data_IF_061467320161
#
_entry.id   IF_061467320161
#
_cell.length_a   1.000
_cell.length_b   1.000
_cell.length_c   1.000
_cell.angle_alpha   90.00
_cell.angle_beta   90.00
_cell.angle_gamma   90.00
#
_symmetry.space_group_name_H-M   'P 1'
#
loop_
_entity.id
_entity.type
_entity.pdbx_description
1 polymer ?
#
# COMPACT_ATOMS: atom_id res chain seq x y z
N UNK A 1 -4.45 37.32 1.37
CA UNK A 1 -5.16 36.00 0.99
C UNK A 1 -4.89 35.19 2.24
N UNK A 2 -6.01 35.04 3.50
CA UNK A 2 -5.64 34.20 4.59
C UNK A 2 -5.61 32.87 4.35
N UNK A 3 -4.89 31.73 3.92
CA UNK A 3 -4.94 30.66 4.43
C UNK A 3 -5.12 30.47 5.80
N UNK A 4 -5.89 29.91 6.36
CA UNK A 4 -6.29 29.36 7.68
C UNK A 4 -5.71 27.85 7.80
N UNK A 5 -4.53 28.07 8.72
CA UNK A 5 -3.74 26.88 9.06
C UNK A 5 -4.77 25.88 10.10
N UNK A 6 -5.81 24.93 9.57
CA UNK A 6 -6.02 23.79 10.07
C UNK A 6 -5.77 22.33 9.86
N UNK A 7 -4.77 22.31 9.17
CA UNK A 7 -4.00 20.85 8.86
C UNK A 7 -3.76 20.24 9.84
N UNK A 8 -4.53 19.55 10.81
CA UNK A 8 -3.66 18.19 11.66
C UNK A 8 -3.02 17.46 10.58
N UNK A 9 -1.24 17.90 11.17
CA UNK A 9 -0.30 17.68 10.51
C UNK A 9 -0.35 15.53 11.21
N UNK A 10 -0.66 14.68 10.38
CA UNK A 10 -0.94 13.05 11.10
C UNK A 10 0.91 12.69 10.94
N UNK A 11 1.06 12.39 12.25
CA UNK A 11 3.05 12.05 11.51
C UNK A 11 3.62 10.84 11.07
N UNK A 12 2.79 10.31 9.89
CA UNK A 12 3.93 9.16 9.11
C UNK A 12 3.60 9.86 7.93
N UNK A 13 5.10 10.10 7.91
CA UNK A 13 6.09 10.17 6.50
C UNK A 13 5.88 11.30 5.59
N UNK A 14 6.92 11.14 5.25
CA UNK A 14 7.81 12.75 3.96
C UNK A 14 6.35 12.40 2.70
N UNK A 15 5.93 13.31 2.95
CA UNK A 15 4.80 13.93 1.96
C UNK A 15 5.10 15.10 1.09
N UNK A 16 5.59 14.57 -0.04
CA UNK A 16 5.24 15.20 -1.22
C UNK A 16 3.96 15.58 -1.64
N UNK A 17 3.28 15.82 -1.29
CA UNK A 17 1.96 15.89 -1.84
C UNK A 17 1.66 17.03 -2.46
N UNK A 18 1.75 17.14 -3.86
CA UNK A 18 1.07 17.99 -4.66
C UNK A 18 -0.37 18.40 -4.40
N UNK A 19 -0.71 17.66 -3.59
CA UNK A 19 -2.75 18.02 -3.31
C UNK A 19 -2.94 18.41 -2.03
N UNK A 20 -3.75 18.65 -1.52
CA UNK A 20 -4.73 18.64 -0.12
C UNK A 20 -5.80 18.36 -0.24
N UNK A 21 -5.77 17.63 0.95
CA UNK A 21 -6.92 16.85 1.58
C UNK A 21 -7.21 16.83 3.01
N UNK A 22 -8.79 16.59 3.06
CA UNK A 22 -9.34 16.79 4.52
C UNK A 22 -9.73 15.92 4.82
N UNK A 23 -9.82 14.53 3.78
CA UNK A 23 -10.05 13.13 3.70
C UNK A 23 -9.11 12.49 3.45
N UNK A 24 -8.23 11.15 3.65
CA UNK A 24 -7.07 10.22 3.60
C UNK A 24 -7.74 10.21 2.09
N UNK A 25 -6.81 10.15 0.96
CA UNK A 25 -6.40 9.87 -0.68
C UNK A 25 -7.82 10.42 -1.18
N UNK A 26 -8.87 11.84 -0.58
CA UNK A 26 -9.18 12.12 -1.37
C UNK A 26 -9.03 13.81 -1.85
N UNK A 27 -8.38 14.16 -3.03
CA UNK A 27 -7.84 15.25 -3.23
C UNK A 27 -8.47 16.50 -3.43
N UNK A 28 -9.03 17.33 -2.96
CA UNK A 28 -9.85 18.79 -3.70
C UNK A 28 -8.85 20.19 -4.02
N UNK A 29 -7.97 20.37 -3.70
CA UNK A 29 -6.79 21.24 -4.36
C UNK A 29 -5.42 20.65 -4.18
N UNK A 30 -4.99 21.27 -5.39
CA UNK A 30 -3.30 20.78 -5.49
C UNK A 30 -2.48 21.82 -4.33
N UNK A 31 -1.63 20.84 -3.40
CA UNK A 31 -0.83 21.45 -3.28
C UNK A 31 0.49 22.27 -2.72
N UNK A 32 1.75 22.03 -2.01
CA UNK A 32 3.24 22.11 -2.18
C UNK A 32 3.92 21.25 -1.93
N UNK A 33 5.04 21.39 -2.85
CA UNK A 33 6.00 20.52 -2.75
C UNK A 33 7.12 20.82 -1.39
N UNK A 34 6.82 20.57 -0.07
CA UNK A 34 7.25 20.51 1.02
C UNK A 34 8.70 20.10 0.71
N UNK A 35 9.72 20.22 1.20
CA UNK A 35 11.42 19.93 1.44
C UNK A 35 11.50 19.03 2.78
N UNK A 36 12.36 18.71 2.67
CA UNK A 36 12.93 18.24 4.19
C UNK A 36 13.29 18.93 5.00
N UNK A 37 12.53 18.68 5.83
CA UNK A 37 13.27 19.70 7.24
C UNK A 37 13.92 18.92 7.79
N UNK A 38 14.82 19.50 8.77
CA UNK A 38 15.89 19.67 9.34
C UNK A 38 15.97 18.34 10.74
N UNK A 39 14.78 18.38 11.62
CA UNK A 39 14.13 17.79 12.77
C UNK A 39 14.02 16.46 11.81
N UNK A 40 13.54 15.82 10.43
CA UNK A 40 13.12 15.37 9.73
C UNK A 40 14.41 14.40 9.45
N UNK A 41 15.22 15.48 8.92
CA UNK A 41 16.50 14.65 8.27
C UNK A 41 17.61 14.43 9.47
N UNK A 42 17.65 14.75 10.84
CA UNK A 42 18.01 14.07 11.90
C UNK A 42 17.85 12.57 12.25
N UNK A 43 16.30 12.17 12.09
CA UNK A 43 15.72 11.22 12.18
C UNK A 43 16.08 10.14 11.36
N UNK A 44 16.16 10.82 10.22
CA UNK A 44 16.65 9.82 8.98
C UNK A 44 17.94 9.56 8.83
N UNK A 45 18.94 10.10 9.42
CA UNK A 45 19.95 9.63 9.72
C UNK A 45 20.53 8.86 10.44
N UNK A 46 19.82 8.42 11.65
CA UNK A 46 20.00 7.25 12.58
C UNK A 46 19.58 6.54 11.58
N UNK A 47 18.18 6.41 11.47
CA UNK A 47 17.46 5.21 10.47
C UNK A 47 18.41 4.65 9.15
N UNK A 48 18.94 5.64 8.65
CA UNK A 48 19.52 5.22 7.55
C UNK A 48 20.88 4.14 7.64
N UNK A 49 21.78 3.71 8.82
CA UNK A 49 22.25 2.95 8.98
C UNK A 49 21.74 1.41 8.81
N UNK A 50 19.88 0.82 9.39
CA UNK A 50 19.30 0.08 9.22
C UNK A 50 18.75 0.12 8.27
N UNK A 51 18.45 0.71 6.93
CA UNK A 51 17.74 0.52 6.15
C UNK A 51 17.96 -0.58 5.27
N UNK A 52 19.47 -0.95 5.31
CA UNK A 52 19.47 -2.08 4.50
C UNK A 52 19.18 -3.88 5.11
N UNK A 53 19.31 -3.71 6.28
CA UNK A 53 19.07 -4.54 6.89
C UNK A 53 17.45 -5.00 7.09
N UNK A 54 16.37 -4.41 7.21
CA UNK A 54 15.27 -3.79 6.90
C UNK A 54 15.13 -4.19 5.71
N UNK A 55 15.52 -3.63 4.74
CA UNK A 55 15.19 -4.11 3.38
C UNK A 55 15.33 -5.59 2.84
N UNK A 56 16.33 -6.12 2.97
CA UNK A 56 16.83 -8.12 3.06
C UNK A 56 15.41 -8.47 4.37
N UNK A 57 14.94 -7.92 5.44
CA UNK A 57 14.33 -8.49 6.21
C UNK A 57 12.86 -8.52 5.70
N UNK A 58 11.96 -7.47 4.75
CA UNK A 58 11.28 -7.39 4.06
C UNK A 58 11.04 -8.18 3.11
N UNK A 59 12.60 -8.19 2.77
CA UNK A 59 12.17 -9.03 0.68
C UNK A 59 12.27 -10.91 1.29
N UNK A 60 13.15 -11.02 2.61
CA UNK A 60 12.89 -12.26 3.29
C UNK A 60 11.43 -12.73 3.19
N UNK A 61 10.45 -12.08 3.75
CA UNK A 61 9.48 -12.08 4.31
C UNK A 61 8.46 -11.70 3.20
N UNK A 62 8.87 -11.11 1.49
CA UNK A 62 8.05 -11.31 0.57
C UNK A 62 8.21 -12.28 -0.18
N UNK A 63 9.05 -12.92 0.24
CA UNK A 63 9.91 -14.59 -0.51
C UNK A 63 8.78 -15.58 0.17
N UNK A 64 8.58 -15.51 1.47
CA UNK A 64 7.88 -16.49 2.00
C UNK A 64 6.51 -16.24 2.15
N UNK A 65 5.98 -15.14 1.93
CA UNK A 65 4.23 -14.94 1.79
C UNK A 65 4.25 -15.75 -0.05
N UNK A 66 5.26 -15.68 -0.66
CA UNK A 66 4.98 -15.71 -2.38
C UNK A 66 5.31 -17.12 -1.71
N UNK A 67 6.31 -18.35 -1.37
CA UNK A 67 6.11 -19.97 -1.11
C UNK A 67 4.96 -20.16 -0.21
N UNK A 68 4.33 -19.63 0.55
CA UNK A 68 2.98 -19.81 1.25
C UNK A 68 1.58 -19.84 0.32
N UNK A 69 1.14 -18.60 -0.18
CA UNK A 69 0.62 -18.85 -1.14
C UNK A 69 0.44 -19.80 -2.35
N UNK A 70 1.49 -19.61 -2.98
CA UNK A 70 1.69 -21.34 -3.44
C UNK A 70 1.44 -22.27 -3.23
N UNK A 71 1.96 -22.90 -2.03
CA UNK A 71 1.58 -24.25 -1.24
C UNK A 71 -0.02 -24.13 -0.96
N UNK A 72 -1.02 -23.09 -1.10
CA UNK A 72 -2.54 -22.47 -0.03
C UNK A 72 -2.97 -22.86 -1.52
N UNK A 73 -2.37 -23.20 -2.65
CA UNK A 73 -3.18 -23.40 -3.98
C UNK A 73 -4.31 -21.88 -4.22
N UNK A 74 -3.87 -20.65 -4.04
CA UNK A 74 -4.22 -19.69 -3.86
C UNK A 74 -4.36 -18.49 -5.32
N UNK A 75 -3.50 -18.71 -5.93
CA UNK A 75 -2.61 -18.14 -6.96
C UNK A 75 -3.93 -18.37 -7.98
N UNK A 76 -4.63 -18.72 -8.21
CA UNK A 76 -6.47 -18.68 -9.16
C UNK A 76 -6.78 -17.48 -8.73
N UNK A 77 -6.58 -17.12 -7.16
CA UNK A 77 -7.58 -16.15 -6.94
C UNK A 77 -6.92 -14.79 -6.39
N UNK A 78 -5.74 -15.20 -6.11
CA UNK A 78 -4.73 -13.97 -5.70
C UNK A 78 -3.23 -14.04 -6.96
N UNK A 79 -2.99 -12.68 -7.14
CA UNK A 79 -1.98 -12.27 -7.99
C UNK A 79 -0.86 -11.58 -7.22
N UNK A 80 0.42 -12.08 -7.61
CA UNK A 80 1.27 -11.55 -6.06
C UNK A 80 2.26 -10.54 -6.89
N UNK A 81 2.99 -9.69 -6.41
CA UNK A 81 3.81 -8.72 -7.02
C UNK A 81 5.34 -9.64 -7.70
N UNK A 82 5.04 -8.84 -8.83
CA UNK A 82 6.31 -9.45 -9.48
C UNK A 82 7.55 -8.64 -9.94
N UNK A 83 8.38 -8.91 -9.94
CA UNK A 83 9.77 -8.45 -10.17
C UNK A 83 10.94 -8.57 -11.21
N UNK A 84 10.91 -7.53 -12.14
CA UNK A 84 11.68 -8.11 -13.32
C UNK A 84 13.49 -8.18 -12.70
N UNK A 85 13.67 -8.91 -13.51
CA UNK A 85 15.29 -9.65 -13.12
C UNK A 85 16.29 -8.03 -12.84
N UNK A 86 16.01 -7.01 -14.08
CA UNK A 86 17.12 -6.10 -13.65
C UNK A 86 16.59 -5.35 -12.04
N UNK A 87 15.42 -5.30 -11.60
CA UNK A 87 15.03 -4.52 -10.60
C UNK A 87 14.98 -5.28 -9.03
N UNK A 88 15.26 -4.23 -7.91
CA UNK A 88 15.83 -4.70 -6.38
C UNK A 88 14.82 -4.06 -6.18
N UNK A 89 13.28 -5.07 -5.82
CA UNK A 89 12.41 -4.42 -4.91
C UNK A 89 12.70 -4.35 -3.71
N UNK A 90 12.46 -3.17 -2.82
CA UNK A 90 12.73 -3.02 -1.37
C UNK A 90 11.26 -3.59 -0.36
N UNK A 91 10.13 -3.85 -1.42
CA UNK A 91 9.07 -4.39 -0.69
C UNK A 91 8.50 -3.52 0.91
N UNK A 92 8.58 -1.86 0.16
CA UNK A 92 7.82 -0.97 1.52
C UNK A 92 6.58 -1.18 1.51
N UNK A 93 5.78 -1.67 0.59
CA UNK A 93 4.17 -2.84 0.69
C UNK A 93 4.61 -4.01 -0.44
N UNK A 94 3.54 -4.84 0.36
CA UNK A 94 3.69 -6.05 -0.35
C UNK A 94 2.14 -5.80 -0.86
N UNK A 95 1.91 -5.69 -1.76
CA UNK A 95 0.56 -5.28 -2.69
C UNK A 95 0.15 -6.73 -3.78
N UNK A 96 -0.81 -7.11 -3.74
CA UNK A 96 -1.57 -8.12 -3.58
C UNK A 96 -2.71 -8.07 -4.63
N UNK A 97 -3.26 -8.36 -5.95
CA UNK A 97 -4.25 -8.18 -6.40
C UNK A 97 -5.42 -9.41 -6.40
N UNK A 98 -6.75 -9.29 -6.04
CA UNK A 98 -7.41 -10.14 -5.49
C UNK A 98 -9.13 -9.34 -6.25
N UNK A 99 -9.73 -10.34 -6.24
CA UNK A 99 -11.44 -10.32 -6.61
C UNK A 99 -11.77 -10.35 -5.28
N UNK A 100 -13.18 -9.56 -4.92
CA UNK A 100 -14.05 -9.76 -3.84
C UNK A 100 -13.01 -8.92 -2.82
N UNK A 101 -12.18 -7.62 -3.52
CA UNK A 101 -11.26 -6.91 -2.52
C UNK A 101 -11.66 -6.00 -1.19
N UNK A 102 -12.92 -5.86 -1.80
CA UNK A 102 -13.51 -4.99 -0.20
C UNK A 102 -14.29 -5.80 0.61
N UNK A 103 -14.63 -7.20 0.27
CA UNK A 103 -15.21 -8.18 1.22
C UNK A 103 -14.02 -9.45 1.66
N UNK A 104 -13.11 -9.34 0.98
CA UNK A 104 -11.55 -9.89 1.68
C UNK A 104 -10.72 -8.87 3.08
N UNK A 105 -10.94 -7.56 2.30
CA UNK A 105 -10.45 -6.83 3.63
C UNK A 105 -11.43 -6.50 4.88
N UNK A 106 -12.77 -6.40 4.37
CA UNK A 106 -13.47 -6.61 5.93
C UNK A 106 -13.01 -7.67 6.82
N UNK A 107 -13.13 -8.91 6.22
CA UNK A 107 -13.41 -10.33 6.85
C UNK A 107 -11.71 -10.50 7.37
N UNK A 108 -10.63 -10.05 6.41
CA UNK A 108 -9.44 -9.89 7.05
C UNK A 108 -9.34 -8.95 8.42
N UNK A 109 -9.81 -7.73 7.99
CA UNK A 109 -9.99 -6.68 10.01
C UNK A 109 -10.48 -7.29 10.92
N UNK A 110 -11.80 -8.04 10.63
CA UNK A 110 -12.40 -8.79 11.42
C UNK A 110 -11.67 -10.20 12.29
N UNK A 111 -10.48 -10.60 11.57
CA UNK A 111 -9.68 -11.21 11.90
C UNK A 111 -8.74 -11.37 12.60
N UNK A 112 -8.22 -9.47 12.62
CA UNK A 112 -7.22 -8.80 13.08
C UNK A 112 -6.17 -8.64 12.24
N UNK A 113 -6.82 -8.85 11.44
CA UNK A 113 -4.90 -8.70 10.41
C UNK A 113 -5.04 -7.34 9.60
N UNK A 114 -4.49 -6.34 9.55
CA UNK A 114 -4.73 -5.02 9.15
C UNK A 114 -4.03 -5.10 8.06
N UNK A 115 -4.69 -4.37 6.92
CA UNK A 115 -4.48 -4.19 5.83
C UNK A 115 -4.93 -2.57 5.08
N UNK A 116 -4.47 -2.03 4.01
CA UNK A 116 -4.48 -1.02 3.57
C UNK A 116 -4.68 -0.77 1.43
N UNK A 117 -4.85 -0.24 1.34
CA UNK A 117 -5.00 0.64 -0.33
C UNK A 117 -4.54 1.72 -0.76
N UNK A 118 -3.50 0.98 -1.62
CA UNK A 118 -2.74 1.97 -2.36
C UNK A 118 -2.89 2.29 -3.88
N UNK A 119 -3.49 2.83 -4.67
CA UNK A 119 -4.42 3.54 -3.51
C UNK A 119 -6.19 3.83 -4.08
N UNK A 120 -7.09 3.64 -3.34
CA UNK A 120 -8.71 3.44 -3.40
C UNK A 120 -9.23 4.43 -4.59
N UNK A 121 -8.60 4.88 -4.84
CA UNK A 121 -9.10 6.10 -6.13
C UNK A 121 -7.67 6.27 -7.46
N UNK A 122 -7.90 6.17 -8.75
CA UNK A 122 -7.18 6.84 -9.43
C UNK A 122 -7.01 8.30 -9.64
N UNK A 123 -5.72 8.85 -9.90
CA UNK A 123 -5.17 10.37 -9.86
C UNK A 123 -5.86 11.08 -10.85
N UNK A 124 -6.34 10.44 -11.85
CA UNK A 124 -7.55 11.70 -13.03
C UNK A 124 -8.96 11.27 -12.54
N UNK A 125 -9.11 10.37 -11.51
CA UNK A 125 -10.88 10.59 -11.39
C UNK A 125 -10.95 11.50 -9.79
N UNK A 126 -9.17 12.26 -9.53
CA UNK A 126 -9.67 13.18 -7.82
C UNK A 126 -10.02 14.70 -9.12
N UNK A 127 -10.46 14.94 -7.58
CA UNK A 127 -11.68 16.25 -8.17
C UNK A 127 -10.48 17.50 -8.08
N UNK A 128 -9.33 17.59 -7.93
CA UNK A 128 -8.41 18.74 -8.39
C UNK A 128 -7.35 18.28 -9.40
N UNK A 129 -8.25 17.20 -10.11
CA UNK A 129 -7.49 17.38 -11.44
C UNK A 129 -8.76 16.63 -12.47
N UNK A 130 -10.10 17.49 -12.24
CA UNK A 130 -11.30 17.37 -13.05
C UNK A 130 -11.18 18.29 -14.57
N UNK A 131 -10.24 19.78 -14.46
CA UNK A 131 -9.96 20.18 -15.50
C UNK A 131 -8.92 19.75 -16.70
N UNK A 132 -8.44 18.70 -16.36
CA UNK A 132 -7.96 17.91 -17.60
C UNK A 132 -8.59 16.98 -18.50
N UNK A 133 -9.74 16.96 -18.24
CA UNK A 133 -10.61 16.47 -19.06
C UNK A 133 -10.70 14.62 -18.85
N UNK A 134 -10.26 14.05 -18.08
CA UNK A 134 -10.24 12.77 -18.15
C UNK A 134 -11.13 12.28 -17.24
N UNK A 135 -11.81 11.28 -17.42
CA UNK A 135 -12.88 10.70 -16.42
C UNK A 135 -12.50 8.98 -16.10
N UNK A 136 -13.99 8.48 -15.78
CA UNK A 136 -14.02 6.68 -15.62
C UNK A 136 -13.90 5.95 -17.23
N UNK A 137 -12.73 5.28 -17.06
CA UNK A 137 -12.79 4.50 -18.63
C UNK A 137 -11.31 5.52 -18.92
N UNK A 138 -10.91 6.34 -18.64
CA UNK A 138 -9.36 6.62 -19.39
C UNK A 138 -8.47 6.58 -19.19
N UNK A 139 -8.21 5.35 -18.13
CA UNK A 139 -7.04 4.50 -17.31
C UNK A 139 -7.68 3.38 -16.95
N UNK A 140 -8.19 2.41 -17.88
CA UNK A 140 -8.95 1.52 -17.13
C UNK A 140 -8.12 0.47 -16.51
N UNK A 141 -6.43 0.58 -17.21
CA UNK A 141 -5.77 -0.59 -15.95
C UNK A 141 -5.44 0.45 -14.60
N UNK A 142 -5.74 1.73 -14.34
CA UNK A 142 -5.30 2.04 -13.31
C UNK A 142 -6.60 1.86 -12.58
N UNK A 143 -7.85 2.10 -13.16
CA UNK A 143 -9.09 1.93 -12.87
C UNK A 143 -9.06 0.64 -11.81
N UNK A 144 -8.85 -0.30 -12.53
CA UNK A 144 -9.04 -1.56 -12.48
C UNK A 144 -7.41 -1.73 -10.87
N UNK A 145 -6.49 -1.60 -11.17
CA UNK A 145 -6.00 -1.81 -9.98
C UNK A 145 -6.22 -0.31 -8.63
N UNK A 146 -7.12 0.63 -8.74
CA UNK A 146 -7.93 0.57 -7.87
C UNK A 146 -9.21 -0.04 -7.06
N UNK A 147 -9.41 -0.85 -7.84
CA UNK A 147 -10.84 -2.16 -7.19
C UNK A 147 -10.01 -3.31 -6.70
N UNK A 148 -8.85 -3.62 -7.32
CA UNK A 148 -8.21 -5.21 -6.90
C UNK A 148 -7.05 -5.16 -6.28
N UNK A 149 -6.44 -4.04 -5.82
CA UNK A 149 -5.32 -4.01 -5.16
C UNK A 149 -5.42 -3.93 -3.65
N UNK A 150 -4.80 -4.71 -3.15
CA UNK A 150 -4.78 -4.98 -1.36
C UNK A 150 -3.47 -4.99 -1.09
N UNK A 151 -3.19 -4.18 -0.12
CA UNK A 151 -1.54 -4.21 0.90
C UNK A 151 -1.98 -5.24 1.84
N UNK A 152 -0.89 -6.55 2.13
CA UNK A 152 -0.63 -7.29 3.40
C UNK A 152 0.41 -6.38 4.03
N UNK A 153 0.45 -6.46 5.18
CA UNK A 153 1.59 -6.77 6.46
C UNK A 153 2.95 -7.19 6.10
N UNK A 154 3.79 -5.77 6.06
CA UNK A 154 5.15 -6.39 5.53
C UNK A 154 6.02 -5.45 6.20
N UNK A 155 6.94 -6.20 6.77
CA UNK A 155 7.85 -5.47 7.65
C UNK A 155 8.74 -6.06 7.88
N UNK A 156 10.22 -6.09 8.53
CA UNK A 156 11.46 -7.14 8.89
C UNK A 156 11.20 -7.61 9.87
N UNK A 157 10.51 -7.43 10.86
CA UNK A 157 10.14 -8.42 11.87
C UNK A 157 9.31 -9.20 12.35
N UNK A 158 8.59 -9.12 10.66
CA UNK A 158 7.07 -9.98 10.63
C UNK A 158 7.33 -11.60 10.96
N UNK A 159 7.08 -12.02 11.97
CA UNK A 159 7.15 -13.66 11.87
C UNK A 159 6.69 -14.22 10.68
N UNK A 160 7.28 -15.97 10.91
CA UNK A 160 6.73 -16.74 10.49
C UNK A 160 5.01 -16.78 10.46
N UNK A 161 5.23 -17.15 11.64
CA UNK A 161 3.26 -17.38 12.26
C UNK A 161 2.46 -16.24 12.18
N UNK A 162 2.92 -15.56 11.77
CA UNK A 162 2.27 -14.10 11.41
C UNK A 162 1.77 -14.26 10.09
N UNK A 163 2.93 -14.13 9.31
CA UNK A 163 2.88 -14.46 7.78
C UNK A 163 1.75 -15.69 7.89
N UNK A 164 1.79 -16.94 7.95
CA UNK A 164 1.27 -18.30 7.58
C UNK A 164 -0.26 -17.56 7.91
N UNK A 165 -0.41 -16.98 9.68
CA UNK A 165 -2.18 -16.48 9.89
C UNK A 165 -2.64 -16.04 8.95
N UNK A 166 -1.98 -14.37 7.92
CA UNK A 166 -2.43 -13.87 7.35
C UNK A 166 -2.80 -14.55 5.76
N UNK A 167 -2.09 -15.52 5.49
CA UNK A 167 -2.44 -16.64 4.51
C UNK A 167 -3.52 -17.35 4.94
N UNK A 168 -3.49 -18.16 5.67
CA UNK A 168 -4.52 -18.81 6.45
C UNK A 168 -5.65 -18.37 6.57
N UNK A 169 -5.59 -17.16 6.83
CA UNK A 169 -7.18 -16.18 7.09
C UNK A 169 -7.65 -15.93 5.08
N UNK A 170 -6.73 -15.85 4.78
CA UNK A 170 -7.10 -15.65 3.34
C UNK A 170 -7.56 -16.77 2.57
N UNK A 171 -6.89 -18.01 2.77
CA UNK A 171 -7.49 -19.20 2.61
C UNK A 171 -8.61 -19.70 2.74
N UNK A 172 -9.13 -19.25 3.90
CA UNK A 172 -10.49 -20.06 4.71
C UNK A 172 -11.19 -18.59 3.96
N UNK A 173 -11.22 -17.14 3.71
CA UNK A 173 -12.47 -16.85 2.87
C UNK A 173 -12.73 -16.94 1.58
N UNK A 174 -11.68 -18.08 0.88
CA UNK A 174 -11.90 -18.49 -0.37
C UNK A 174 -12.34 -19.99 -0.36
N UNK A 175 -12.76 -20.26 0.71
CA UNK A 175 -13.59 -21.54 0.88
C UNK A 175 -12.37 -22.88 0.52
N UNK A 176 -11.25 -22.29 0.48
CA UNK A 176 -10.49 -23.57 0.53
C UNK A 176 -9.62 -24.29 1.94
N UNK A 177 -9.87 -25.63 1.64
CA UNK A 177 -8.89 -26.73 3.28
C UNK A 177 -8.00 -27.21 2.72
#
# INVERSE_FOLDING_TARGET
>A
MNCSSTGTCSSSGIRTTRTGSRVKYVHEAIGINSRLDALQAAVLRVKLKYLEEWTEGRQRNAARYEALFKQSNLLDCVTLPTVTAENRHVYNQYVIRVQRRDQLRTFLQEQGVGTEIYYPSPLHIQVCYKDLGFGPGSFPHAERAAEETLALPIYAELTEDQQAYVVDTIKKFYGRN
#
